data_IF_694949529421
#
_entry.id   IF_694949529421
#
_cell.length_a   1.000
_cell.length_b   1.000
_cell.length_c   1.000
_cell.angle_alpha   90.00
_cell.angle_beta   90.00
_cell.angle_gamma   90.00
#
_symmetry.space_group_name_H-M   'P 1'
#
loop_
_entity.id
_entity.type
_entity.pdbx_description
1 polymer ?
#
# COMPACT_ATOMS: atom_id res chain seq x y z
N UNK A 1 -38.54 -31.14 -33.07
CA UNK A 1 -38.56 -29.79 -33.54
C UNK A 1 -37.70 -29.32 -34.49
N UNK A 2 -38.36 -28.37 -35.87
CA UNK A 2 -37.94 -28.17 -36.88
C UNK A 2 -36.71 -27.25 -36.88
N UNK A 3 -35.43 -27.42 -37.20
CA UNK A 3 -34.74 -26.84 -37.31
C UNK A 3 -34.99 -25.49 -38.37
N UNK A 4 -34.68 -24.06 -38.38
CA UNK A 4 -35.01 -23.33 -39.02
C UNK A 4 -33.51 -22.84 -39.61
N UNK A 5 -32.90 -22.43 -40.97
CA UNK A 5 -32.22 -21.93 -41.12
C UNK A 5 -31.69 -20.55 -41.49
N UNK A 6 -30.62 -20.97 -40.88
CA UNK A 6 -29.95 -19.31 -40.18
C UNK A 6 -29.54 -17.84 -40.95
N UNK A 7 -29.91 -18.23 -42.14
CA UNK A 7 -29.97 -17.16 -43.50
C UNK A 7 -31.06 -16.70 -43.58
N UNK A 8 -32.33 -17.46 -43.97
CA UNK A 8 -33.63 -17.03 -44.90
C UNK A 8 -34.81 -17.76 -43.92
N UNK A 9 -34.08 -17.93 -42.57
CA UNK A 9 -35.26 -18.02 -41.14
C UNK A 9 -36.43 -18.97 -42.07
N UNK A 10 -36.15 -20.08 -42.92
CA UNK A 10 -36.82 -20.90 -43.33
C UNK A 10 -36.61 -22.59 -42.90
N UNK A 11 -37.62 -23.17 -42.86
CA UNK A 11 -37.75 -24.66 -41.96
C UNK A 11 -36.44 -25.86 -42.70
N UNK A 12 -35.58 -25.88 -42.06
CA UNK A 12 -34.94 -26.79 -42.73
C UNK A 12 -35.17 -27.84 -43.09
N UNK A 13 -35.64 -28.67 -44.10
CA UNK A 13 -35.42 -30.09 -44.40
C UNK A 13 -33.83 -30.97 -44.65
N UNK A 14 -33.86 -32.10 -44.01
CA UNK A 14 -32.85 -33.06 -43.94
C UNK A 14 -32.12 -33.28 -45.11
N UNK A 15 -33.02 -33.05 -46.39
CA UNK A 15 -32.53 -33.54 -47.80
C UNK A 15 -31.52 -32.48 -48.29
N UNK A 16 -31.52 -30.97 -48.13
CA UNK A 16 -31.30 -29.86 -48.49
C UNK A 16 -31.01 -28.75 -47.53
N UNK A 17 -30.18 -28.88 -46.28
CA UNK A 17 -29.87 -28.77 -45.54
C UNK A 17 -28.48 -28.80 -44.61
N UNK A 18 -27.65 -28.27 -43.99
CA UNK A 18 -26.24 -28.43 -43.52
C UNK A 18 -26.83 -28.16 -42.08
N UNK A 19 -26.18 -29.10 -41.16
CA UNK A 19 -26.15 -29.03 -39.64
C UNK A 19 -24.76 -28.57 -39.24
N UNK A 20 -24.33 -27.34 -38.82
CA UNK A 20 -22.79 -27.26 -38.30
C UNK A 20 -22.99 -28.15 -37.21
N UNK A 21 -21.72 -28.92 -36.88
CA UNK A 21 -21.35 -29.79 -36.36
C UNK A 21 -20.68 -29.21 -35.00
N UNK A 22 -20.74 -27.56 -34.88
CA UNK A 22 -19.92 -26.72 -33.83
C UNK A 22 -20.81 -26.13 -33.21
N UNK A 23 -22.11 -25.10 -33.95
CA UNK A 23 -22.81 -24.14 -33.82
C UNK A 23 -23.80 -24.62 -33.47
N UNK A 24 -24.28 -25.62 -34.01
CA UNK A 24 -25.65 -26.90 -34.11
C UNK A 24 -27.11 -25.76 -35.49
N UNK A 25 -26.24 -25.20 -35.68
CA UNK A 25 -27.37 -24.13 -36.88
C UNK A 25 -27.21 -24.69 -37.81
N UNK A 26 -28.51 -24.75 -38.48
CA UNK A 26 -29.13 -25.22 -39.88
C UNK A 26 -29.09 -23.77 -40.84
N UNK A 27 -27.95 -24.75 -42.04
CA UNK A 27 -28.56 -23.75 -43.64
C UNK A 27 -28.37 -24.52 -44.42
N UNK A 28 -29.64 -24.01 -45.39
CA UNK A 28 -29.79 -24.49 -46.78
C UNK A 28 -28.96 -24.64 -47.66
N UNK A 29 -28.84 -25.63 -48.13
CA UNK A 29 -27.11 -25.42 -49.44
C UNK A 29 -27.24 -24.19 -50.18
N UNK A 30 -28.26 -23.51 -50.42
CA UNK A 30 -28.60 -22.32 -51.53
C UNK A 30 -28.26 -21.40 -50.39
N UNK A 31 -28.47 -21.19 -49.61
CA UNK A 31 -28.33 -20.11 -48.58
C UNK A 31 -26.82 -20.02 -48.59
N UNK A 32 -25.95 -21.08 -47.91
CA UNK A 32 -24.48 -21.07 -48.15
C UNK A 32 -24.03 -20.40 -49.38
N UNK A 33 -24.15 -20.67 -50.78
CA UNK A 33 -23.83 -20.46 -52.25
C UNK A 33 -24.08 -19.05 -52.24
N UNK A 34 -24.76 -18.77 -51.89
CA UNK A 34 -25.11 -17.14 -51.84
C UNK A 34 -24.44 -16.03 -51.09
N UNK A 35 -24.18 -16.85 -49.65
CA UNK A 35 -23.16 -15.98 -49.03
C UNK A 35 -21.45 -16.67 -49.43
N UNK A 36 -20.80 -17.02 -50.13
CA UNK A 36 -19.80 -17.39 -50.80
C UNK A 36 -19.59 -16.92 -51.91
N UNK A 37 -19.84 -16.61 -53.03
CA UNK A 37 -19.42 -16.47 -54.40
C UNK A 37 -18.42 -16.91 -54.87
N UNK A 38 -17.79 -16.64 -54.00
CA UNK A 38 -16.24 -16.88 -54.57
C UNK A 38 -15.79 -18.35 -54.76
N UNK A 39 -16.73 -18.89 -54.40
CA UNK A 39 -16.32 -20.47 -54.31
C UNK A 39 -16.34 -21.30 -56.10
N UNK A 40 -15.38 -21.94 -55.99
CA UNK A 40 -15.30 -22.88 -57.21
C UNK A 40 -16.04 -23.98 -57.36
N UNK A 41 -16.57 -24.36 -58.57
CA UNK A 41 -17.66 -25.38 -58.91
C UNK A 41 -17.26 -26.68 -57.93
N UNK A 42 -15.89 -27.29 -57.90
CA UNK A 42 -15.34 -28.12 -57.81
C UNK A 42 -15.50 -27.91 -56.16
N UNK A 43 -15.83 -27.11 -55.38
CA UNK A 43 -16.03 -26.57 -54.23
C UNK A 43 -17.43 -27.31 -53.37
N UNK A 44 -18.64 -25.86 -54.60
CA UNK A 44 -19.86 -26.52 -54.65
C UNK A 44 -20.33 -28.00 -54.75
N UNK A 45 -19.63 -28.74 -55.22
CA UNK A 45 -19.88 -30.12 -55.59
C UNK A 45 -19.28 -31.17 -54.93
N UNK A 46 -18.28 -30.93 -53.91
CA UNK A 46 -17.77 -31.45 -52.56
C UNK A 46 -19.29 -31.28 -51.24
N UNK A 47 -19.66 -30.11 -51.47
CA UNK A 47 -20.51 -29.22 -50.31
C UNK A 47 -21.99 -30.48 -50.84
N UNK A 48 -22.46 -30.51 -51.68
CA UNK A 48 -23.40 -31.79 -52.38
C UNK A 48 -22.86 -32.99 -51.54
N UNK A 49 -21.43 -33.62 -52.64
CA UNK A 49 -21.54 -34.69 -51.54
C UNK A 49 -21.30 -34.88 -50.04
N UNK A 50 -20.81 -33.88 -49.64
CA UNK A 50 -20.17 -34.15 -47.68
C UNK A 50 -21.30 -34.02 -46.82
N UNK A 51 -23.02 -34.89 -47.08
CA UNK A 51 -23.55 -34.54 -46.01
C UNK A 51 -23.35 -34.19 -44.56
N UNK A 52 -21.88 -34.38 -44.09
CA UNK A 52 -21.63 -34.17 -43.24
C UNK A 52 -20.36 -33.41 -42.79
N UNK A 53 -20.33 -32.18 -41.68
CA UNK A 53 -19.31 -31.73 -41.49
C UNK A 53 -17.86 -30.40 -41.87
N UNK A 54 -18.64 -29.42 -42.39
CA UNK A 54 -18.23 -28.11 -42.90
C UNK A 54 -18.25 -27.26 -41.04
N UNK A 55 -17.38 -26.50 -40.75
CA UNK A 55 -16.98 -25.33 -40.18
C UNK A 55 -17.86 -23.99 -40.52
N UNK A 56 -18.28 -23.65 -39.81
CA UNK A 56 -19.51 -22.45 -39.52
C UNK A 56 -18.40 -21.10 -40.25
N UNK A 57 -18.51 -20.86 -41.33
CA UNK A 57 -18.02 -19.48 -41.64
C UNK A 57 -18.27 -18.16 -40.48
N UNK A 58 -17.08 -18.10 -39.49
CA UNK A 58 -17.46 -17.54 -38.09
C UNK A 58 -17.87 -16.06 -37.93
N UNK A 59 -19.43 -16.63 -37.71
CA UNK A 59 -19.71 -14.85 -36.89
C UNK A 59 -20.32 -15.16 -35.69
N UNK A 60 -19.84 -14.80 -34.80
CA UNK A 60 -19.69 -14.01 -33.71
C UNK A 60 -18.96 -14.84 -32.42
N UNK A 61 -17.84 -15.42 -32.39
CA UNK A 61 -17.64 -16.01 -30.55
C UNK A 61 -16.84 -14.86 -29.82
N UNK A 62 -16.14 -13.58 -30.45
CA UNK A 62 -15.20 -13.19 -29.88
C UNK A 62 -15.18 -12.75 -28.52
N UNK A 63 -16.79 -12.69 -28.09
CA UNK A 63 -17.27 -11.89 -27.22
C UNK A 63 -16.83 -12.19 -25.55
N UNK A 64 -17.03 -13.36 -25.28
CA UNK A 64 -16.53 -14.05 -23.89
C UNK A 64 -14.74 -13.51 -23.44
N UNK A 65 -13.71 -13.62 -24.70
CA UNK A 65 -12.65 -13.55 -24.16
C UNK A 65 -12.35 -11.92 -24.39
N UNK A 66 -13.06 -11.20 -24.53
CA UNK A 66 -12.76 -9.69 -24.86
C UNK A 66 -13.14 -9.10 -23.45
N UNK A 67 -14.40 -9.82 -22.66
CA UNK A 67 -14.64 -8.96 -21.53
C UNK A 67 -14.17 -9.63 -20.20
N UNK A 68 -13.46 -10.65 -20.58
CA UNK A 68 -12.44 -11.43 -19.76
C UNK A 68 -11.53 -10.49 -19.65
N UNK A 69 -10.64 -10.10 -20.72
CA UNK A 69 -9.58 -9.05 -20.67
C UNK A 69 -10.10 -7.72 -20.42
N UNK A 70 -10.68 -7.00 -20.49
CA UNK A 70 -11.49 -6.04 -19.79
C UNK A 70 -11.60 -6.13 -18.52
N UNK A 71 -12.18 -7.09 -17.77
CA UNK A 71 -12.11 -7.13 -16.34
C UNK A 71 -10.76 -7.59 -15.51
N UNK A 72 -9.80 -8.13 -16.53
CA UNK A 72 -8.62 -8.13 -15.92
C UNK A 72 -7.80 -6.83 -16.13
N UNK A 73 -7.79 -5.87 -16.84
CA UNK A 73 -7.79 -5.09 -16.82
C UNK A 73 -8.01 -3.73 -15.73
N UNK A 74 -9.25 -3.56 -15.95
CA UNK A 74 -9.86 -2.78 -14.67
C UNK A 74 -9.19 -3.69 -13.18
N UNK A 75 -9.20 -4.84 -13.01
CA UNK A 75 -8.40 -5.29 -11.42
C UNK A 75 -7.29 -4.88 -11.15
N UNK A 76 -5.97 -5.05 -12.70
CA UNK A 76 -5.15 -4.06 -13.16
C UNK A 76 -4.84 -3.05 -12.03
N UNK A 77 -5.67 -2.13 -12.80
CA UNK A 77 -6.04 -0.35 -13.02
C UNK A 77 -6.59 -0.45 -10.75
N UNK A 78 -7.47 -0.90 -10.65
CA UNK A 78 -7.72 -0.72 -8.91
C UNK A 78 -6.93 -1.14 -8.57
N UNK A 79 -5.43 -2.02 -8.63
CA UNK A 79 -4.79 -2.75 -7.83
C UNK A 79 -3.19 -1.74 -7.76
N UNK A 80 -3.59 -0.88 -8.46
CA UNK A 80 -2.35 -0.30 -8.81
C UNK A 80 -2.79 0.92 -8.09
N UNK A 81 -4.27 2.03 -8.22
CA UNK A 81 -4.84 2.54 -7.72
C UNK A 81 -4.42 2.36 -5.96
N UNK A 82 -4.74 1.38 -6.10
CA UNK A 82 -4.64 0.64 -4.05
C UNK A 82 -3.03 0.95 -3.81
N UNK A 83 -2.28 0.54 -4.83
CA UNK A 83 -0.78 0.63 -4.76
C UNK A 83 -0.20 1.61 -4.21
N UNK A 84 -0.76 2.84 -5.48
CA UNK A 84 0.00 3.91 -5.33
C UNK A 84 -0.61 4.96 -4.54
N UNK A 85 -2.24 5.31 -3.90
CA UNK A 85 -2.76 5.96 -3.49
C UNK A 85 -3.23 5.62 -1.93
N UNK A 86 -3.31 4.21 -2.27
CA UNK A 86 -3.69 3.33 -0.53
C UNK A 86 -2.15 3.64 0.57
N UNK A 87 -0.98 2.80 -0.36
CA UNK A 87 -0.11 2.05 0.27
C UNK A 87 0.82 2.62 0.34
N UNK A 88 0.76 3.67 -0.46
CA UNK A 88 2.07 5.02 -0.52
C UNK A 88 2.17 6.64 -0.05
N UNK A 89 0.28 6.50 0.48
CA UNK A 89 0.09 7.56 1.41
C UNK A 89 0.37 7.32 2.58
N UNK A 90 -0.63 6.04 2.85
CA UNK A 90 -0.18 5.13 4.42
C UNK A 90 1.44 5.35 4.77
N UNK A 91 2.17 5.07 3.70
CA UNK A 91 3.63 4.58 4.11
C UNK A 91 4.51 6.62 4.14
N UNK A 92 4.35 7.28 3.59
CA UNK A 92 4.60 8.51 4.17
C UNK A 92 3.56 9.35 4.71
N UNK A 93 2.68 8.96 5.44
CA UNK A 93 2.32 9.43 6.65
C UNK A 93 3.21 8.78 7.85
N UNK A 94 2.82 7.56 7.91
CA UNK A 94 3.98 6.98 8.92
C UNK A 94 4.93 7.48 8.76
N UNK A 95 5.85 7.84 7.65
CA UNK A 95 6.89 8.49 7.76
C UNK A 95 7.19 9.61 8.47
N UNK A 96 6.11 10.43 8.07
CA UNK A 96 6.30 11.61 8.93
C UNK A 96 6.00 11.58 10.39
N UNK A 97 5.10 10.70 10.79
CA UNK A 97 4.66 10.66 11.96
C UNK A 97 6.02 9.89 12.94
N UNK A 98 7.05 9.02 12.11
CA UNK A 98 7.96 8.87 12.66
C UNK A 98 9.06 9.85 12.84
N UNK A 99 9.38 10.72 12.26
CA UNK A 99 10.09 11.60 11.92
C UNK A 99 9.73 13.09 13.43
N UNK A 100 8.33 13.16 13.09
CA UNK A 100 7.75 13.85 14.16
C UNK A 100 8.08 13.31 15.87
N UNK A 101 7.56 11.76 15.65
CA UNK A 101 7.79 11.34 17.24
C UNK A 101 9.39 11.14 17.06
N UNK A 102 10.49 11.06 16.61
CA UNK A 102 11.93 11.00 17.11
C UNK A 102 12.48 12.84 17.15
N UNK A 103 11.55 13.98 16.84
CA UNK A 103 11.87 14.56 16.62
C UNK A 103 11.80 15.23 18.31
N UNK A 104 10.52 15.35 18.91
CA UNK A 104 9.98 15.38 20.04
C UNK A 104 10.37 14.66 21.16
N UNK A 105 10.73 13.27 20.75
CA UNK A 105 11.85 12.30 21.88
C UNK A 105 12.78 13.00 22.38
N UNK A 106 13.88 13.32 21.03
CA UNK A 106 14.94 13.98 20.89
C UNK A 106 15.27 15.43 22.11
N UNK A 107 13.95 16.15 21.58
CA UNK A 107 13.81 17.56 22.36
C UNK A 107 13.36 16.95 24.08
N UNK A 108 12.76 16.33 24.40
CA UNK A 108 12.35 15.77 25.35
C UNK A 108 13.82 15.09 26.20
N UNK A 109 14.84 14.25 25.42
CA UNK A 109 15.79 14.18 26.02
C UNK A 109 16.67 15.34 26.85
N UNK A 110 17.19 16.28 25.41
CA UNK A 110 17.59 17.28 25.50
C UNK A 110 17.12 17.99 26.57
N UNK A 111 16.03 18.45 26.77
CA UNK A 111 15.35 19.32 28.07
C UNK A 111 15.77 18.30 29.51
N UNK A 112 15.49 17.08 29.51
CA UNK A 112 15.42 15.98 30.63
C UNK A 112 17.00 16.42 31.04
N UNK A 113 18.34 16.06 30.05
CA UNK A 113 19.54 15.94 30.11
C UNK A 113 20.03 17.65 30.69
N UNK A 114 19.07 19.07 30.33
CA UNK A 114 19.93 20.06 30.86
C UNK A 114 19.22 20.32 32.15
N UNK A 115 18.03 19.82 32.46
CA UNK A 115 17.58 20.10 34.19
C UNK A 115 18.37 19.06 34.87
N UNK A 116 18.52 18.17 34.82
CA UNK A 116 19.61 17.10 35.54
C UNK A 116 20.75 17.70 35.63
N UNK A 117 22.01 18.41 34.74
CA UNK A 117 22.59 19.04 34.69
C UNK A 117 22.57 20.39 35.87
N UNK A 118 21.36 21.19 35.41
CA UNK A 118 20.78 22.07 36.44
C UNK A 118 21.18 21.45 38.46
N UNK A 119 20.00 20.52 38.56
CA UNK A 119 19.55 19.44 39.55
C UNK A 119 21.22 19.76 40.14
N UNK A 120 22.15 18.98 39.45
CA UNK A 120 23.65 18.49 39.89
C UNK A 120 24.17 19.64 39.85
N UNK A 121 24.40 21.08 39.44
CA UNK A 121 25.07 21.91 39.54
C UNK A 121 24.66 22.46 41.24
N UNK A 122 22.81 22.43 41.46
CA UNK A 122 22.15 22.84 42.78
C UNK A 122 22.88 21.94 43.87
N UNK A 123 22.13 20.86 43.58
CA UNK A 123 22.89 20.00 44.65
C UNK A 123 24.53 19.91 44.94
N UNK A 124 25.45 20.39 44.12
CA UNK A 124 26.65 20.69 44.32
C UNK A 124 26.54 22.02 44.99
N UNK A 125 26.07 23.32 44.69
CA UNK A 125 26.12 24.34 45.79
C UNK A 125 25.29 24.19 46.57
N UNK A 126 24.85 23.53 46.90
CA UNK A 126 23.99 23.29 48.29
C UNK A 126 25.04 21.98 49.62
N UNK A 127 25.60 21.16 49.12
CA UNK A 127 26.70 20.39 49.41
C UNK A 127 27.86 21.60 50.08
N UNK A 128 28.55 22.24 49.51
CA UNK A 128 29.38 23.19 49.64
C UNK A 128 28.89 24.69 50.40
N UNK A 129 27.41 25.00 50.74
CA UNK A 129 26.64 25.50 51.37
C UNK A 129 26.96 24.65 52.69
N UNK A 130 26.29 23.47 52.66
CA UNK A 130 26.61 22.63 54.02
C UNK A 130 27.52 22.34 54.97
N UNK A 131 28.65 21.98 54.05
CA UNK A 131 29.85 21.60 54.48
C UNK A 131 30.60 22.66 55.09
N UNK A 132 30.07 24.27 54.56
CA UNK A 132 31.18 24.86 54.92
C UNK A 132 31.37 25.22 56.21
N UNK A 133 29.76 25.53 57.07
CA UNK A 133 29.87 25.76 58.65
C UNK A 133 30.92 24.38 59.01
N UNK A 134 30.81 23.43 58.87
CA UNK A 134 31.57 22.43 59.22
C UNK A 134 33.37 22.19 59.47
N UNK A 135 33.69 22.63 58.06
CA UNK A 135 35.00 23.11 57.66
C UNK A 135 35.35 24.30 58.51
N UNK A 136 34.40 25.63 58.59
CA UNK A 136 35.08 26.73 59.63
C UNK A 136 35.00 26.20 60.63
N UNK A 137 34.07 24.79 61.54
CA UNK A 137 34.23 25.19 62.61
C UNK A 137 35.46 23.96 63.25
N UNK A 138 35.85 23.07 62.29
CA UNK A 138 36.71 22.11 62.04
C UNK A 138 38.01 23.06 62.44
N UNK A 139 38.70 23.62 61.81
CA UNK A 139 39.43 25.02 61.16
C UNK A 139 39.67 25.77 62.63
N UNK A 140 38.68 26.07 63.80
CA UNK A 140 39.26 26.87 64.86
C UNK A 140 40.16 25.35 65.64
N UNK A 141 41.29 25.82 66.34
CA UNK A 141 41.54 25.48 67.07
C UNK A 141 41.45 25.40 68.52
N UNK A 142 41.11 23.95 69.20
CA UNK A 142 40.63 23.14 70.30
C UNK A 142 40.32 23.72 71.56
N UNK A 143 41.32 24.64 71.78
CA UNK A 143 41.92 25.48 73.42
C UNK A 143 41.55 26.78 72.92
N UNK A 144 41.31 27.68 72.29
CA UNK A 144 41.20 29.15 72.28
C UNK A 144 40.49 29.67 73.44
N UNK A 145 41.41 30.77 73.67
CA UNK A 145 40.47 31.69 74.47
C UNK A 145 39.06 32.64 74.39
N UNK A 146 38.20 32.43 74.83
CA UNK A 146 36.78 33.10 74.79
C UNK A 146 36.99 34.63 73.92
N UNK A 147 37.91 35.79 74.28
CA UNK A 147 38.14 36.75 73.54
C UNK A 147 38.30 36.24 72.10
N UNK A 148 39.74 35.13 71.65
CA UNK A 148 40.32 34.55 70.36
C UNK A 148 38.95 34.60 69.61
N UNK A 149 38.10 33.64 70.42
CA UNK A 149 36.76 33.05 69.52
C UNK A 149 35.51 33.86 69.25
N UNK A 150 35.72 34.98 69.94
CA UNK A 150 34.54 36.26 69.66
C UNK A 150 35.44 36.71 68.27
N UNK A 151 36.67 37.28 68.43
CA UNK A 151 37.36 37.74 67.28
C UNK A 151 37.17 37.34 65.98
N UNK A 152 37.23 36.09 66.39
CA UNK A 152 37.35 34.32 64.85
C UNK A 152 35.92 34.72 64.61
N UNK A 153 34.64 34.31 65.24
CA UNK A 153 33.38 34.85 64.87
C UNK A 153 33.21 35.95 64.21
N UNK A 154 33.63 37.14 64.57
CA UNK A 154 33.25 38.41 63.82
C UNK A 154 33.97 37.80 62.36
N UNK A 155 35.10 37.94 62.62
CA UNK A 155 36.00 37.58 61.34
C UNK A 155 35.30 37.03 60.39
N UNK A 156 34.58 35.76 60.88
CA UNK A 156 33.84 34.79 59.83
C UNK A 156 32.93 35.48 59.20
N UNK A 157 32.04 35.93 60.13
CA UNK A 157 30.67 36.87 59.78
C UNK A 157 31.05 37.93 58.80
N UNK A 158 32.21 38.86 59.04
CA UNK A 158 32.76 39.57 58.11
C UNK A 158 32.76 38.91 56.56
N UNK A 159 33.67 37.76 56.42
CA UNK A 159 33.79 37.26 55.31
C UNK A 159 32.83 36.31 54.75
N UNK A 160 31.58 36.05 55.29
CA UNK A 160 30.62 35.36 54.47
C UNK A 160 29.15 35.95 54.43
N UNK A 161 28.94 37.68 55.11
CA UNK A 161 27.82 38.40 54.83
C UNK A 161 28.51 39.52 53.55
#
# INVERSE_FOLDING_TARGET
MALTCGYCSTTCKKSESFICAICNNCQHYNCILQQTPTMTQAMKDNITKTKTGKKCVEKSSMNPINSKFNSLEKQLQDLTNFIKDGIASQLSEMKTDLANTLSHSKKFEDDTTSKLKHLERDNNNLRKQINRPDIIISGLKSNMESSELYSAAISIGKACG
#
